data_IF_886611362269
#
_entry.id   IF_886611362269
#
_cell.length_a   1.000
_cell.length_b   1.000
_cell.length_c   1.000
_cell.angle_alpha   90.00
_cell.angle_beta   90.00
_cell.angle_gamma   90.00
#
_symmetry.space_group_name_H-M   'P 1'
#
loop_
_entity.id
_entity.type
_entity.pdbx_description
1 polymer ?
#
# COMPACT_ATOMS: atom_id res chain seq x y z
N UNK A 1 -63.23 -4.55 -4.74
CA UNK A 1 -62.16 -4.33 -6.12
C UNK A 1 -60.59 -3.77 -5.83
N UNK A 2 -59.81 -4.07 -5.90
CA UNK A 2 -58.47 -3.47 -5.91
C UNK A 2 -57.99 -2.37 -5.22
N UNK A 3 -57.12 -2.70 -4.41
CA UNK A 3 -55.90 -2.79 -4.52
C UNK A 3 -55.15 -1.29 -4.79
N UNK A 4 -54.18 -0.76 -4.09
CA UNK A 4 -53.07 -0.41 -4.05
C UNK A 4 -52.38 -0.11 -5.21
N UNK A 5 -51.63 0.58 -5.74
CA UNK A 5 -50.68 0.91 -6.91
C UNK A 5 -49.33 0.52 -6.69
N UNK A 6 -48.76 -0.15 -6.99
CA UNK A 6 -47.25 -0.73 -6.61
C UNK A 6 -46.61 0.46 -7.73
N UNK A 7 -45.21 0.75 -6.89
CA UNK A 7 -44.32 1.37 -7.83
C UNK A 7 -43.59 0.67 -8.47
N UNK A 8 -43.61 -0.11 -9.72
CA UNK A 8 -42.45 -0.95 -10.26
C UNK A 8 -41.50 0.01 -10.53
N UNK A 9 -40.34 -0.55 -10.14
CA UNK A 9 -38.95 -0.34 -10.58
C UNK A 9 -38.32 -0.95 -12.29
N UNK A 10 -38.80 -0.17 -13.23
CA UNK A 10 -38.80 -0.59 -14.57
C UNK A 10 -37.27 0.04 -14.31
N UNK A 11 -36.13 -0.98 -14.89
CA UNK A 11 -35.01 -1.40 -15.94
C UNK A 11 -34.73 0.21 -16.68
N UNK A 12 -34.12 1.16 -15.98
CA UNK A 12 -33.42 1.63 -17.24
C UNK A 12 -32.07 0.90 -18.01
N UNK A 13 -32.71 0.43 -19.40
CA UNK A 13 -32.23 -0.13 -20.39
C UNK A 13 -30.87 0.76 -20.51
N UNK A 14 -29.57 -0.23 -20.47
CA UNK A 14 -29.04 0.65 -21.73
C UNK A 14 -28.92 0.95 -23.46
N UNK A 15 -28.68 1.85 -23.81
CA UNK A 15 -29.17 1.88 -25.36
C UNK A 15 -27.81 1.46 -26.12
N UNK A 16 -27.95 0.18 -26.99
CA UNK A 16 -26.55 -0.01 -27.73
C UNK A 16 -25.92 0.94 -28.17
N UNK A 17 -24.88 0.67 -28.33
CA UNK A 17 -23.53 1.86 -28.33
C UNK A 17 -22.32 1.78 -27.51
N UNK A 18 -22.62 1.07 -26.79
CA UNK A 18 -21.29 1.05 -25.97
C UNK A 18 -20.39 0.00 -25.88
N UNK A 19 -18.58 0.58 -26.32
CA UNK A 19 -17.95 -0.22 -26.83
C UNK A 19 -17.58 -1.75 -26.13
N UNK A 20 -18.14 -2.05 -24.94
CA UNK A 20 -18.09 -2.84 -24.29
C UNK A 20 -19.22 -3.92 -23.58
N UNK A 21 -19.77 -4.76 -24.55
CA UNK A 21 -20.72 -5.83 -24.20
C UNK A 21 -20.90 -7.00 -25.06
N UNK A 22 -19.62 -7.67 -25.15
CA UNK A 22 -20.00 -9.12 -25.14
C UNK A 22 -21.12 -10.07 -25.62
N UNK A 23 -21.23 -11.74 -25.60
CA UNK A 23 -20.20 -12.54 -25.93
C UNK A 23 -20.37 -13.57 -27.25
N UNK A 24 -20.03 -14.36 -27.61
CA UNK A 24 -19.64 -15.44 -28.68
C UNK A 24 -18.71 -16.41 -28.23
N UNK A 25 -19.08 -17.71 -27.20
CA UNK A 25 -18.65 -19.27 -27.76
C UNK A 25 -17.75 -19.22 -28.42
N UNK A 26 -16.57 -19.72 -27.68
CA UNK A 26 -15.31 -20.34 -28.50
C UNK A 26 -14.94 -21.58 -27.78
N UNK A 27 -15.36 -23.17 -28.25
CA UNK A 27 -14.56 -24.10 -27.42
C UNK A 27 -13.03 -23.51 -27.85
N UNK A 28 -12.54 -23.35 -26.86
CA UNK A 28 -11.04 -24.01 -26.40
C UNK A 28 -10.92 -25.21 -26.89
N UNK A 29 -10.23 -25.60 -28.10
CA UNK A 29 -9.29 -26.33 -28.47
C UNK A 29 -7.69 -26.10 -28.11
N UNK A 30 -7.31 -26.70 -27.40
CA UNK A 30 -5.62 -26.34 -26.83
C UNK A 30 -5.01 -26.79 -28.04
N UNK A 31 -4.64 -25.17 -28.38
CA UNK A 31 -2.97 -25.12 -29.54
C UNK A 31 -1.91 -25.84 -28.39
N UNK A 32 -1.15 -26.74 -29.10
CA UNK A 32 -0.47 -27.75 -28.63
C UNK A 32 1.16 -26.75 -28.91
N UNK A 33 0.92 -25.81 -29.56
CA UNK A 33 2.38 -24.46 -30.32
C UNK A 33 2.54 -23.12 -29.72
N UNK A 34 2.09 -22.66 -28.46
CA UNK A 34 2.23 -21.33 -28.08
C UNK A 34 4.15 -21.54 -27.17
N UNK A 35 4.56 -21.98 -27.99
CA UNK A 35 5.92 -22.22 -27.26
C UNK A 35 6.65 -20.49 -27.53
N UNK A 36 6.58 -20.08 -26.33
CA UNK A 36 7.88 -18.91 -25.92
C UNK A 36 8.09 -17.62 -26.51
N UNK A 37 7.63 -16.89 -25.87
CA UNK A 37 7.38 -15.38 -26.41
C UNK A 37 8.90 -15.01 -25.40
N UNK A 38 9.76 -14.99 -26.23
CA UNK A 38 10.89 -14.09 -25.36
C UNK A 38 10.99 -14.15 -23.79
N UNK A 39 12.20 -15.47 -23.66
CA UNK A 39 13.18 -15.36 -22.68
C UNK A 39 14.13 -14.40 -22.94
N UNK A 40 13.23 -12.87 -22.68
CA UNK A 40 14.60 -12.42 -22.05
C UNK A 40 14.65 -12.64 -20.16
N UNK A 41 15.52 -13.21 -20.06
CA UNK A 41 16.14 -13.01 -18.57
C UNK A 41 15.93 -11.54 -18.04
N UNK A 42 14.52 -11.09 -17.03
CA UNK A 42 14.83 -9.84 -16.46
C UNK A 42 16.09 -10.01 -15.51
N UNK A 43 17.14 -8.81 -15.78
CA UNK A 43 18.16 -8.78 -15.23
C UNK A 43 17.85 -8.83 -13.92
N UNK A 44 18.17 -9.50 -13.09
CA UNK A 44 18.07 -10.06 -11.70
C UNK A 44 19.59 -9.16 -11.06
N UNK A 45 18.90 -7.90 -10.26
CA UNK A 45 19.65 -7.16 -10.02
C UNK A 45 20.00 -7.69 -8.76
N UNK A 46 21.41 -7.89 -9.00
CA UNK A 46 21.84 -8.91 -7.37
C UNK A 46 21.80 -7.81 -6.41
N UNK A 47 20.94 -8.13 -5.49
CA UNK A 47 20.57 -7.50 -4.08
C UNK A 47 21.57 -8.54 -3.08
N UNK A 48 21.90 -7.84 -2.46
CA UNK A 48 22.99 -8.21 -1.60
C UNK A 48 22.56 -8.74 -0.74
N UNK A 49 22.62 -10.14 -0.02
CA UNK A 49 21.74 -10.92 0.77
C UNK A 49 22.10 -10.40 2.30
N UNK A 50 23.09 -10.08 2.94
CA UNK A 50 23.36 -9.77 4.00
C UNK A 50 22.45 -8.25 4.03
N UNK A 51 22.45 -7.50 3.21
CA UNK A 51 21.69 -6.21 3.44
C UNK A 51 20.06 -6.62 3.73
N UNK A 52 19.93 -7.55 2.56
CA UNK A 52 17.98 -8.36 2.91
C UNK A 52 18.19 -8.86 4.14
N UNK A 53 18.75 -9.50 4.46
CA UNK A 53 18.85 -10.02 6.11
C UNK A 53 18.55 -9.12 7.09
N UNK A 54 19.22 -7.98 7.02
CA UNK A 54 19.52 -6.87 7.89
C UNK A 54 17.69 -5.80 7.96
N UNK A 55 17.40 -5.72 6.73
CA UNK A 55 16.17 -4.87 6.20
C UNK A 55 14.98 -6.19 7.29
N UNK A 56 14.69 -7.36 6.73
CA UNK A 56 14.26 -8.33 7.20
C UNK A 56 14.13 -8.65 8.96
N UNK A 57 15.24 -8.79 9.17
CA UNK A 57 15.24 -8.80 10.58
C UNK A 57 14.49 -7.49 11.84
N UNK A 58 14.41 -6.06 10.77
CA UNK A 58 13.52 -5.43 11.71
C UNK A 58 12.06 -5.03 11.08
N UNK A 59 11.70 -6.38 10.59
CA UNK A 59 10.14 -6.74 9.84
C UNK A 59 9.99 -8.26 10.20
N UNK A 60 10.20 -8.45 11.30
CA UNK A 60 9.83 -10.25 11.98
C UNK A 60 8.22 -10.79 11.28
N UNK A 61 7.39 -9.79 11.26
CA UNK A 61 6.10 -9.98 10.23
C UNK A 61 6.60 -10.12 9.29
N UNK A 62 7.84 -10.35 8.43
CA UNK A 62 7.56 -11.11 6.91
C UNK A 62 8.16 -12.51 7.34
N UNK A 63 8.49 -13.49 8.44
CA UNK A 63 8.72 -14.31 9.00
C UNK A 63 7.73 -15.76 8.81
N UNK A 64 6.06 -14.72 8.84
CA UNK A 64 5.20 -15.22 8.77
C UNK A 64 4.72 -15.77 6.91
N UNK A 65 5.53 -14.72 6.04
CA UNK A 65 5.39 -15.62 4.72
C UNK A 65 5.74 -16.74 4.14
N UNK A 66 5.10 -17.70 3.38
CA UNK A 66 5.52 -18.88 3.57
C UNK A 66 6.29 -19.31 2.24
N UNK A 67 6.12 -18.23 1.13
CA UNK A 67 7.15 -18.55 0.58
C UNK A 67 8.60 -17.86 0.31
N UNK A 68 9.68 -18.61 0.46
CA UNK A 68 10.83 -18.18 0.81
C UNK A 68 11.48 -17.08 -0.05
N UNK A 69 11.10 -17.73 -1.52
CA UNK A 69 11.27 -16.46 -2.60
C UNK A 69 10.71 -15.15 -2.83
N UNK A 70 9.11 -14.90 -2.49
CA UNK A 70 8.57 -13.98 -2.24
C UNK A 70 9.22 -13.19 -0.29
N UNK A 71 9.43 -13.81 0.48
CA UNK A 71 10.19 -13.13 1.59
C UNK A 71 11.52 -12.38 1.22
N UNK A 72 12.23 -12.69 0.46
CA UNK A 72 13.14 -12.17 0.03
C UNK A 72 13.23 -11.18 -0.86
N UNK A 73 12.06 -11.65 -1.68
CA UNK A 73 11.74 -10.10 -2.98
C UNK A 73 11.07 -8.96 -2.19
N UNK A 74 10.45 -9.53 -0.68
CA UNK A 74 10.04 -7.82 0.33
C UNK A 74 11.42 -7.62 0.81
N UNK A 75 12.32 -7.84 1.41
CA UNK A 75 13.61 -7.30 1.44
C UNK A 75 14.30 -6.64 0.45
N UNK A 76 14.66 -7.31 -0.62
CA UNK A 76 15.17 -6.99 -2.19
C UNK A 76 14.24 -5.14 -2.33
N UNK A 77 13.03 -5.33 -2.52
CA UNK A 77 12.31 -4.11 -2.74
C UNK A 77 12.89 -2.64 -1.49
N UNK A 78 12.93 -2.70 -0.33
CA UNK A 78 13.51 -1.66 0.72
C UNK A 78 15.26 -1.62 0.29
N UNK A 79 16.03 -2.47 0.44
CA UNK A 79 17.25 -2.32 -0.66
C UNK A 79 17.44 -1.62 -1.59
N UNK A 80 16.63 -2.18 -2.68
CA UNK A 80 16.37 -1.45 -3.97
C UNK A 80 16.35 0.28 -3.20
N UNK A 81 15.03 0.64 -2.50
CA UNK A 81 14.76 1.85 -2.17
C UNK A 81 16.10 2.89 -1.39
N UNK A 82 16.59 1.96 -0.41
CA UNK A 82 17.75 2.54 0.19
C UNK A 82 18.98 2.85 -0.65
N UNK A 83 19.13 1.75 -1.66
CA UNK A 83 20.61 1.95 -2.35
C UNK A 83 19.96 4.08 -3.03
N UNK A 84 18.88 3.66 -3.94
CA UNK A 84 18.15 5.21 -4.34
C UNK A 84 18.30 6.34 -3.48
N UNK A 85 18.87 6.49 -1.82
CA UNK A 85 18.46 7.53 -1.41
C UNK A 85 19.74 7.95 -0.73
N UNK A 86 19.30 8.62 0.45
CA UNK A 86 19.90 9.33 1.71
C UNK A 86 20.48 8.57 2.63
N UNK A 87 19.28 7.39 2.55
CA UNK A 87 18.95 6.75 4.07
C UNK A 87 20.06 5.90 4.22
N UNK A 88 20.48 5.61 5.36
CA UNK A 88 20.92 4.32 5.78
C UNK A 88 20.52 3.17 6.58
N UNK A 89 19.43 3.20 6.95
CA UNK A 89 18.42 2.36 7.62
C UNK A 89 16.77 2.50 6.98
N UNK A 90 15.79 1.37 7.18
CA UNK A 90 14.69 2.02 7.11
C UNK A 90 14.17 2.62 8.46
N UNK A 91 14.70 2.42 9.55
CA UNK A 91 14.20 3.17 10.60
C UNK A 91 14.45 4.40 11.03
N UNK A 92 15.51 4.96 9.70
CA UNK A 92 15.69 6.53 9.52
C UNK A 92 14.64 7.30 8.82
N UNK A 93 13.80 5.94 8.02
CA UNK A 93 12.78 6.46 7.19
C UNK A 93 11.35 7.11 8.04
N UNK A 94 10.61 8.23 7.85
CA UNK A 94 9.59 8.80 8.32
C UNK A 94 8.04 8.14 8.02
N UNK A 95 7.68 7.68 9.14
CA UNK A 95 6.21 6.75 8.70
C UNK A 95 5.36 7.83 8.16
N UNK A 96 4.99 9.17 8.53
CA UNK A 96 4.61 10.43 7.94
C UNK A 96 4.60 11.75 8.35
N UNK A 97 5.53 12.29 7.80
CA UNK A 97 6.34 13.33 7.69
C UNK A 97 5.71 14.83 8.37
N UNK A 98 4.21 14.53 8.14
CA UNK A 98 3.26 16.09 8.49
C UNK A 98 2.49 15.44 9.31
N UNK A 99 2.53 14.61 9.88
CA UNK A 99 1.47 14.20 10.95
C UNK A 99 1.87 13.98 12.33
N UNK A 100 3.20 13.06 12.53
CA UNK A 100 4.03 12.65 13.51
C UNK A 100 5.32 12.05 13.23
N UNK A 101 5.86 12.80 13.25
CA UNK A 101 7.78 12.64 13.07
C UNK A 101 8.29 12.07 14.13
N UNK A 102 7.41 11.36 14.75
CA UNK A 102 7.86 10.60 15.82
C UNK A 102 8.18 9.10 15.47
N UNK A 103 7.18 8.63 14.94
CA UNK A 103 6.36 7.24 14.06
C UNK A 103 7.32 6.94 13.09
N UNK A 104 8.57 6.11 13.18
CA UNK A 104 8.76 5.61 11.77
C UNK A 104 8.26 4.92 11.00
N UNK A 105 8.77 4.76 9.19
CA UNK A 105 8.27 3.69 8.62
C UNK A 105 8.14 2.39 9.14
N UNK A 106 9.17 1.42 9.92
CA UNK A 106 9.17 0.06 10.37
C UNK A 106 8.00 0.49 11.53
N UNK A 107 7.82 1.10 12.12
CA UNK A 107 6.95 1.06 13.46
C UNK A 107 4.95 0.85 12.56
N UNK A 108 4.98 2.23 11.98
CA UNK A 108 3.81 1.70 11.20
C UNK A 108 3.18 0.71 10.17
N UNK A 109 4.34 0.53 9.12
CA UNK A 109 4.49 -0.95 8.49
C UNK A 109 3.86 -1.97 9.12
N UNK A 110 4.33 -2.34 10.44
CA UNK A 110 4.17 -3.40 11.53
C UNK A 110 2.80 -3.51 11.96
N UNK A 111 2.78 -2.37 12.18
CA UNK A 111 1.02 -1.93 13.06
C UNK A 111 0.25 -2.68 12.11
N UNK A 112 0.37 -1.81 10.55
CA UNK A 112 -0.54 -2.30 9.81
C UNK A 112 -0.47 -3.70 9.31
N UNK A 113 0.68 -4.18 9.09
CA UNK A 113 0.55 -5.56 8.96
C UNK A 113 -0.05 -5.94 9.88
N UNK A 114 0.26 -5.80 11.35
CA UNK A 114 -0.20 -7.26 12.11
C UNK A 114 -1.71 -6.92 12.62
N UNK A 115 -2.33 -5.28 11.96
CA UNK A 115 -3.59 -5.38 11.81
C UNK A 115 -4.65 -5.69 10.86
N UNK A 116 -3.37 -5.86 9.89
CA UNK A 116 -4.57 -6.91 8.22
C UNK A 116 -4.73 -7.85 8.33
N UNK A 117 -3.09 -8.61 9.06
CA UNK A 117 -3.46 -10.26 9.28
C UNK A 117 -4.74 -10.55 10.46
N UNK A 118 -5.21 -9.34 11.38
CA UNK A 118 -5.80 -10.16 12.50
C UNK A 118 -7.01 -9.62 11.80
N UNK A 119 -7.19 -8.65 10.96
CA UNK A 119 -8.81 -8.02 10.31
C UNK A 119 -9.26 -9.37 9.18
N UNK A 120 -8.31 -9.88 8.42
CA UNK A 120 -8.49 -10.93 7.41
C UNK A 120 -8.72 -12.03 8.69
N UNK A 121 -8.31 -12.75 9.71
CA UNK A 121 -8.46 -13.74 10.32
C UNK A 121 -10.07 -13.60 10.64
N UNK A 122 -10.15 -13.00 11.72
CA UNK A 122 -11.85 -12.30 12.10
C UNK A 122 -12.90 -12.35 10.96
N UNK A 123 -12.33 -11.66 9.54
CA UNK A 123 -13.35 -11.46 8.36
C UNK A 123 -13.39 -13.17 7.77
N UNK A 124 -12.19 -13.73 7.95
CA UNK A 124 -12.32 -15.45 7.32
C UNK A 124 -13.08 -16.55 8.28
N UNK A 125 -12.99 -16.23 9.80
CA UNK A 125 -13.57 -16.84 10.72
C UNK A 125 -15.25 -16.81 10.60
N UNK A 126 -15.86 -15.55 9.82
CA UNK A 126 -17.06 -15.18 10.34
C UNK A 126 -17.86 -15.73 8.78
N UNK A 127 -16.82 -14.82 7.62
CA UNK A 127 -17.52 -15.10 6.45
C UNK A 127 -16.70 -16.00 5.69
N UNK A 128 -16.92 -17.22 5.40
CA UNK A 128 -16.74 -18.52 4.53
C UNK A 128 -16.29 -18.23 2.84
N UNK A 129 -16.99 -16.93 2.73
CA UNK A 129 -16.40 -16.54 1.27
C UNK A 129 -15.12 -15.44 1.02
N UNK A 130 -15.06 -14.87 1.88
CA UNK A 130 -13.87 -14.35 2.37
C UNK A 130 -12.23 -15.03 2.45
N UNK A 131 -11.53 -14.92 1.14
CA UNK A 131 -10.51 -15.58 0.82
C UNK A 131 -9.24 -14.81 0.95
N UNK A 132 -8.80 -14.82 1.77
CA UNK A 132 -7.14 -13.71 1.86
C UNK A 132 -6.09 -14.29 1.16
N UNK A 133 -5.74 -14.41 0.37
CA UNK A 133 -4.02 -14.99 0.39
C UNK A 133 -2.68 -14.28 1.88
N UNK A 134 -2.83 -15.43 2.15
CA UNK A 134 -2.17 -14.79 3.43
C UNK A 134 -0.26 -14.05 3.00
N UNK A 135 -0.06 -14.75 2.11
CA UNK A 135 1.68 -14.22 2.12
C UNK A 135 1.57 -13.03 0.94
N UNK A 136 0.74 -13.18 -0.12
CA UNK A 136 -0.23 -11.88 -0.50
C UNK A 136 0.21 -10.72 0.47
N UNK A 137 -0.72 -10.71 1.15
CA UNK A 137 -1.31 -10.02 2.09
C UNK A 137 -0.47 -9.18 2.87
N UNK A 138 0.38 -10.29 3.58
CA UNK A 138 1.51 -9.76 4.37
C UNK A 138 3.06 -9.11 3.86
N UNK A 139 3.22 -9.41 2.49
CA UNK A 139 4.06 -8.42 1.39
C UNK A 139 3.22 -7.67 0.81
N UNK A 140 2.59 -7.30 0.65
CA UNK A 140 1.89 -6.11 0.37
C UNK A 140 1.83 -5.25 2.08
N UNK A 141 1.04 -5.30 2.70
CA UNK A 141 1.15 -5.04 4.03
C UNK A 141 2.73 -4.38 4.50
N UNK A 142 3.94 -5.13 4.14
CA UNK A 142 5.08 -4.61 4.60
C UNK A 142 5.55 -3.50 3.61
N UNK A 143 5.07 -3.72 2.45
CA UNK A 143 5.85 -3.05 1.17
C UNK A 143 4.71 -1.53 0.79
N UNK A 144 3.53 -1.40 1.27
CA UNK A 144 2.51 -0.74 1.28
C UNK A 144 3.29 0.99 0.77
N UNK A 145 4.36 1.44 1.68
CA UNK A 145 4.62 2.39 1.87
C UNK A 145 6.15 2.82 1.40
N UNK A 146 6.55 1.22 1.00
CA UNK A 146 8.32 1.56 0.52
C UNK A 146 9.26 2.48 -0.18
N UNK A 147 7.96 3.25 -0.86
CA UNK A 147 8.30 4.42 -1.78
C UNK A 147 8.23 5.79 -1.03
N UNK A 148 8.52 5.88 0.78
CA UNK A 148 8.47 6.97 0.99
C UNK A 148 9.91 6.66 1.31
N UNK A 149 11.23 6.01 0.90
CA UNK A 149 11.89 5.73 1.49
C UNK A 149 12.79 6.97 -0.08
N UNK A 150 11.97 7.26 -0.88
CA UNK A 150 12.21 7.86 -1.93
C UNK A 150 11.84 9.10 -1.77
N UNK A 151 10.51 9.49 -1.30
CA UNK A 151 9.46 10.70 -1.59
C UNK A 151 10.26 11.82 0.14
N UNK A 152 10.29 10.86 0.73
CA UNK A 152 10.51 11.28 2.17
C UNK A 152 12.61 11.73 2.15
N UNK A 153 13.41 11.53 0.79
CA UNK A 153 14.54 11.88 1.38
C UNK A 153 14.70 13.10 1.18
N UNK A 154 15.62 13.88 2.12
CA UNK A 154 15.54 15.31 2.34
C UNK A 154 16.62 16.26 1.04
N UNK A 155 17.24 15.04 0.78
CA UNK A 155 18.29 15.93 -0.54
C UNK A 155 17.27 16.05 -1.50
N UNK A 156 16.64 14.83 -1.98
CA UNK A 156 16.02 15.29 -2.86
C UNK A 156 14.73 16.31 -2.92
N UNK A 157 14.05 16.18 -1.67
CA UNK A 157 13.24 17.05 -1.65
C UNK A 157 13.66 18.74 -1.61
N UNK A 158 14.74 18.25 -1.27
CA UNK A 158 15.63 20.26 -1.52
C UNK A 158 15.86 20.43 -2.80
N UNK A 159 15.87 19.79 -3.93
CA UNK A 159 16.38 19.83 -5.53
C UNK A 159 15.27 19.66 -5.50
N UNK A 160 14.00 19.12 -5.43
CA UNK A 160 12.61 19.15 -5.98
C UNK A 160 11.67 20.32 -5.53
N UNK A 161 12.14 20.80 -4.57
CA UNK A 161 11.34 22.31 -3.96
C UNK A 161 12.17 23.90 -4.89
N UNK A 162 13.55 23.70 -5.24
CA UNK A 162 14.01 24.89 -5.84
C UNK A 162 13.96 24.26 -7.65
N UNK A 163 13.66 23.08 -8.18
CA UNK A 163 13.29 22.86 -9.41
C UNK A 163 11.72 22.40 -9.77
N UNK A 164 10.71 22.85 -8.96
CA UNK A 164 9.23 22.37 -8.93
C UNK A 164 8.70 22.86 -9.99
N UNK A 165 9.21 23.91 -10.86
CA UNK A 165 8.11 24.25 -11.94
C UNK A 165 8.56 23.36 -13.24
N UNK A 166 9.90 22.72 -13.58
CA UNK A 166 10.28 21.63 -14.09
C UNK A 166 9.67 20.21 -13.73
N UNK A 167 9.81 19.72 -12.50
CA UNK A 167 9.22 18.31 -11.91
C UNK A 167 8.15 18.31 -11.52
N UNK A 168 7.24 19.56 -10.59
CA UNK A 168 6.14 19.22 -9.78
C UNK A 168 7.03 19.15 -8.64
N UNK A 169 6.15 18.50 -7.55
CA UNK A 169 6.43 18.26 -6.22
C UNK A 169 5.29 17.79 -5.07
N UNK A 170 5.99 16.67 -4.47
CA UNK A 170 6.86 15.71 -5.24
C UNK A 170 6.63 15.15 -6.30
N UNK A 171 7.69 15.40 -7.21
CA UNK A 171 7.47 14.32 -8.63
C UNK A 171 6.93 13.09 -8.88
N UNK A 172 7.22 12.16 -7.92
CA UNK A 172 6.42 10.94 -8.06
C UNK A 172 6.06 10.87 -6.65
N UNK A 173 4.75 10.52 -6.03
CA UNK A 173 4.51 9.77 -4.51
C UNK A 173 4.82 8.40 -4.29
N UNK A 174 4.80 8.25 -3.02
CA UNK A 174 5.11 7.00 -2.70
C UNK A 174 4.35 5.88 -2.93
N UNK A 175 3.15 5.46 -3.41
CA UNK A 175 2.67 4.59 -3.89
C UNK A 175 3.27 4.09 -5.40
N UNK A 176 3.57 5.04 -5.87
CA UNK A 176 4.16 4.73 -7.32
C UNK A 176 5.80 4.65 -7.26
N UNK A 177 6.14 5.21 -6.82
CA UNK A 177 7.52 4.37 -6.62
C UNK A 177 7.86 3.10 -5.78
N UNK A 178 7.43 2.86 -4.69
CA UNK A 178 6.73 1.92 -4.27
C UNK A 178 6.38 0.73 -4.93
N UNK A 179 5.12 0.78 -6.00
CA UNK A 179 4.93 0.11 -6.96
C UNK A 179 6.48 -0.13 -8.29
N UNK A 180 6.87 0.77 -8.70
CA UNK A 180 8.14 0.56 -8.99
C UNK A 180 9.39 -0.53 -8.43
N UNK A 181 9.31 -0.10 -7.21
CA UNK A 181 10.71 -0.84 -6.71
C UNK A 181 10.09 -2.28 -6.32
N UNK A 182 8.94 -2.48 -6.08
CA UNK A 182 7.97 -3.46 -6.06
C UNK A 182 8.01 -4.68 -7.00
N UNK A 183 8.29 -3.95 -8.47
CA UNK A 183 7.96 -4.39 -9.64
C UNK A 183 9.94 -4.64 -9.76
N UNK A 184 10.78 -4.16 -9.81
CA UNK A 184 12.03 -4.12 -9.97
C UNK A 184 12.73 -5.19 -9.02
N UNK A 185 11.96 -5.60 -7.67
CA UNK A 185 12.79 -6.52 -7.00
C UNK A 185 11.65 -7.87 -7.33
N UNK A 186 10.93 -8.39 -8.57
CA UNK A 186 9.96 -8.85 -9.30
C UNK A 186 8.86 -9.68 -8.16
N UNK A 187 8.61 -8.91 -7.34
CA UNK A 187 6.81 -8.70 -6.93
C UNK A 187 5.84 -9.56 -7.73
N UNK A 188 4.67 -10.40 -7.79
CA UNK A 188 3.75 -10.55 -7.92
C UNK A 188 3.21 -9.67 -8.49
N UNK A 189 2.45 -9.28 -9.67
CA UNK A 189 1.63 -7.89 -9.20
C UNK A 189 0.30 -8.14 -8.97
N UNK A 190 -0.16 -8.97 -7.99
CA UNK A 190 -0.95 -9.04 -6.34
C UNK A 190 -0.30 -8.03 -5.78
N UNK A 191 0.72 -8.57 -5.14
CA UNK A 191 1.73 -7.23 -4.42
C UNK A 191 2.17 -5.88 -4.72
N UNK A 192 2.60 -5.37 -5.74
CA UNK A 192 2.32 -4.58 -7.14
C UNK A 192 1.18 -3.61 -6.90
N UNK A 193 0.37 -3.88 -6.89
CA UNK A 193 -1.48 -3.62 -6.89
C UNK A 193 -1.81 -3.58 -5.55
N UNK A 194 -1.06 -4.30 -4.42
CA UNK A 194 -1.49 -3.14 -2.81
C UNK A 194 -0.60 -2.21 -3.11
N UNK A 195 0.29 -1.98 -3.04
CA UNK A 195 1.29 -1.01 -2.67
C UNK A 195 1.02 0.10 -3.88
N UNK A 196 0.44 0.28 -5.15
CA UNK A 196 -0.14 1.15 -5.71
C UNK A 196 -1.19 1.44 -5.73
N UNK A 197 -2.23 1.08 -4.83
CA UNK A 197 -3.37 1.30 -4.96
C UNK A 197 -3.77 1.67 -3.35
N UNK A 198 -2.72 1.45 -2.37
CA UNK A 198 -3.31 1.47 -0.87
C UNK A 198 -3.56 2.83 -0.48
N UNK A 199 -2.87 4.02 -1.39
CA UNK A 199 -3.32 5.57 -0.52
C UNK A 199 -4.68 5.96 -1.93
N UNK A 200 -3.98 7.30 -2.17
CA UNK A 200 -5.22 7.93 -2.83
C UNK A 200 -5.40 7.60 -4.36
N UNK A 201 -3.94 7.26 -4.70
CA UNK A 201 -3.70 6.57 -6.58
C UNK A 201 -5.06 5.71 -6.18
N UNK A 202 -5.11 4.63 -5.06
CA UNK A 202 -6.10 3.57 -5.62
C UNK A 202 -7.58 3.90 -5.60
N UNK A 203 -7.80 5.88 -5.59
CA UNK A 203 -9.14 5.69 -5.78
C UNK A 203 -9.88 5.41 -7.53
N UNK A 204 -8.99 5.19 -8.55
CA UNK A 204 -9.15 5.03 -9.81
C UNK A 204 -9.12 3.82 -9.96
N UNK A 205 -8.82 2.71 -9.30
CA UNK A 205 -8.74 1.30 -9.80
C UNK A 205 -9.42 0.40 -8.78
N UNK A 206 -10.44 -0.04 -9.03
CA UNK A 206 -10.73 -1.37 -8.34
C UNK A 206 -9.72 -2.35 -7.38
N UNK A 207 -9.57 -2.22 -5.96
CA UNK A 207 -8.51 -2.65 -4.86
C UNK A 207 -8.82 -4.53 -5.25
N UNK A 208 -8.09 -5.18 -5.12
CA UNK A 208 -8.24 -6.64 -4.54
C UNK A 208 -8.78 -6.31 -3.07
N UNK A 209 -8.98 -7.49 -2.53
CA UNK A 209 -9.67 -8.05 -1.27
C UNK A 209 -8.41 -7.61 -0.21
N UNK A 210 -6.98 -8.06 -0.49
CA UNK A 210 -5.68 -7.72 0.34
C UNK A 210 -5.43 -6.06 0.07
N UNK A 211 -5.66 -5.84 -1.34
CA UNK A 211 -5.66 -4.21 -1.23
C UNK A 211 -6.58 -2.83 -0.43
N UNK A 212 -7.79 -3.53 -0.55
CA UNK A 212 -8.97 -3.42 0.28
C UNK A 212 -8.50 -3.13 2.02
N UNK A 213 -7.96 -4.17 2.54
CA UNK A 213 -7.76 -4.24 3.83
C UNK A 213 -6.53 -3.30 4.12
N UNK A 214 -5.42 -3.57 3.10
CA UNK A 214 -4.08 -2.84 3.37
C UNK A 214 -4.63 -1.46 3.77
N UNK A 215 -5.32 -0.70 2.49
CA UNK A 215 -5.69 0.83 2.35
C UNK A 215 -6.23 1.52 3.51
N UNK A 216 -7.61 0.43 3.77
CA UNK A 216 -8.53 0.95 5.18
C UNK A 216 -7.90 0.86 6.43
N UNK A 217 -6.90 -0.55 6.48
CA UNK A 217 -6.39 -0.42 8.04
C UNK A 217 -4.96 0.53 7.94
N UNK A 218 -3.89 1.41 6.71
CA UNK A 218 -3.26 2.47 6.65
C UNK A 218 -3.85 3.68 6.86
N UNK A 219 -5.24 3.67 6.68
CA UNK A 219 -6.03 5.09 7.27
C UNK A 219 -6.26 4.55 9.04
N UNK A 220 -6.59 3.87 9.33
CA UNK A 220 -7.57 3.32 10.59
C UNK A 220 -6.38 3.65 11.71
N UNK A 221 -5.23 2.99 11.14
CA UNK A 221 -3.98 3.32 12.18
C UNK A 221 -3.57 5.07 12.16
N UNK A 222 -3.43 5.17 11.05
CA UNK A 222 -2.95 6.84 11.40
C UNK A 222 -4.30 8.15 12.49
N UNK A 223 -5.41 7.37 12.00
CA UNK A 223 -7.00 7.74 12.53
C UNK A 223 -6.35 7.53 13.93
N UNK A 224 -6.07 6.57 14.39
CA UNK A 224 -6.22 6.49 16.00
C UNK A 224 -4.82 6.46 16.45
N UNK A 225 -3.98 6.76 16.16
CA UNK A 225 -2.86 7.54 16.84
C UNK A 225 -2.69 8.91 17.01
N UNK A 226 -3.59 9.64 15.82
CA UNK A 226 -3.54 11.13 15.74
C UNK A 226 -4.53 11.41 16.87
N UNK A 227 -5.52 10.32 16.85
CA UNK A 227 -6.90 10.52 17.95
C UNK A 227 -6.07 10.47 19.15
N UNK A 228 -5.09 9.49 19.45
CA UNK A 228 -4.53 9.38 20.68
C UNK A 228 -3.57 10.41 21.21
N UNK A 229 -2.52 10.65 20.26
CA UNK A 229 -1.64 11.83 19.99
C UNK A 229 -2.15 13.22 20.36
N UNK A 230 -3.45 13.64 20.41
CA UNK A 230 -4.41 14.58 20.43
C UNK A 230 -5.12 14.81 22.24
N UNK A 231 -4.33 13.47 22.39
CA UNK A 231 -5.02 13.75 24.33
C UNK A 231 -6.54 13.51 23.70
N UNK A 232 -7.15 12.50 22.95
CA UNK A 232 -8.59 11.91 23.03
C UNK A 232 -8.47 10.65 23.90
N UNK A 233 -7.83 9.93 24.76
CA UNK A 233 -7.73 8.88 25.65
C UNK A 233 -8.38 9.13 26.67
N UNK A 234 -8.69 7.51 26.78
CA UNK A 234 -9.62 7.78 28.46
C UNK A 234 -9.22 8.16 29.65
N UNK A 235 -7.39 8.20 29.39
CA UNK A 235 -6.71 8.65 30.12
C UNK A 235 -7.11 9.92 30.35
N UNK A 236 -6.51 10.84 29.71
CA UNK A 236 -6.98 12.42 29.14
C UNK A 236 -8.35 12.60 30.01
N UNK A 237 -9.20 11.51 29.97
CA UNK A 237 -10.44 12.24 30.86
C UNK A 237 -10.50 11.60 31.86
N UNK A 238 -9.96 10.83 32.49
CA UNK A 238 -9.33 10.58 34.16
C UNK A 238 -8.72 11.55 34.40
N UNK A 239 -7.79 11.81 34.05
CA UNK A 239 -6.66 13.01 34.66
C UNK A 239 -7.47 14.66 34.51
N UNK A 240 -8.67 14.78 34.28
CA UNK A 240 -9.68 15.97 34.20
C UNK A 240 -8.70 17.39 34.01
N UNK A 241 -7.41 16.61 32.63
CA UNK A 241 -6.89 17.67 31.88
C UNK A 241 -7.35 18.12 30.83
N UNK A 242 -8.18 18.52 30.00
CA UNK A 242 -8.32 18.84 28.66
C UNK A 242 -7.09 19.52 27.85
N UNK A 243 -6.08 19.01 27.77
CA UNK A 243 -5.03 19.40 26.37
C UNK A 243 -5.35 18.79 25.48
N UNK A 244 -5.87 19.20 24.51
CA UNK A 244 -5.91 19.04 23.01
C UNK A 244 -4.64 19.37 22.85
N UNK A 245 -3.30 18.42 22.41
CA UNK A 245 -1.97 19.05 22.25
C UNK A 245 -2.42 19.15 20.83
N UNK A 246 -2.13 20.52 20.23
CA UNK A 246 -2.18 21.15 19.08
C UNK A 246 -0.77 20.42 18.39
N UNK A 247 -1.72 19.58 17.45
CA UNK A 247 -0.37 18.34 16.49
C UNK A 247 0.11 19.94 16.05
N UNK A 248 1.35 20.43 15.78
CA UNK A 248 2.05 21.11 14.43
C UNK A 248 1.18 21.20 13.16
N UNK A 249 0.48 22.98 13.37
CA UNK A 249 -0.62 22.87 11.84
C UNK A 249 0.32 22.26 10.83
N UNK A 250 -0.34 21.74 10.05
CA UNK A 250 -0.17 20.91 8.63
C UNK A 250 0.20 22.07 7.53
N UNK A 251 1.64 21.99 7.33
CA UNK A 251 2.40 23.05 6.48
C UNK A 251 1.67 23.59 5.75
N UNK A 252 0.10 24.12 5.22
CA UNK A 252 0.33 24.47 3.93
C UNK A 252 0.93 25.56 3.29
N UNK A 253 1.64 23.99 1.96
CA UNK A 253 3.21 25.00 1.54
C UNK A 253 2.84 26.19 1.08
N UNK A 254 3.50 26.96 1.97
CA UNK A 254 4.39 27.77 2.04
C UNK A 254 4.28 28.99 0.55
N UNK A 255 3.13 30.11 0.71
CA UNK A 255 3.48 30.78 -0.52
C UNK A 255 4.37 31.67 0.05
N UNK A 256 5.53 31.26 -0.92
CA UNK A 256 6.68 32.85 -1.13
C UNK A 256 6.65 32.85 -2.88
#
# INVERSE_FOLDING_TARGET
MVREPARDLATGGIRPGDPWTSPASMHHRRDPRSSSVNGQEEPDMEVDGGAIDAVLSALPEADEIQDPELRRRVGSAFVLGLRESSFSSIHDVPGEYDLDPSVNLVAHTRVVTAMATAAADAMQARFPDVKVDRDTLIAGSLLHDVGKIYEYDRLRAATWRDGRARTGYPPIRHPIYGAHLAMAAGLPEAVVHIVASHAAEGTRVRRSLEATLVATLDHISWELLLTARRGLTIDDVRSGTPRIRSLPPRKSGGSA
#
